data_IF_736673715044
#
_entry.id   IF_736673715044
#
_cell.length_a   1.000
_cell.length_b   1.000
_cell.length_c   1.000
_cell.angle_alpha   90.00
_cell.angle_beta   90.00
_cell.angle_gamma   90.00
#
_symmetry.space_group_name_H-M   'P 1'
#
loop_
_entity.id
_entity.type
_entity.pdbx_description
1 polymer ?
#
# COMPACT_ATOMS: atom_id res chain seq x y z
N UNK A 1 6.13 29.98 -48.79
CA UNK A 1 7.43 30.07 -48.44
C UNK A 1 7.46 28.99 -47.86
N UNK A 2 8.40 28.13 -48.29
CA UNK A 2 10.21 28.52 -48.49
C UNK A 2 10.63 27.66 -46.93
N UNK A 3 11.18 26.34 -47.29
CA UNK A 3 12.72 26.27 -47.42
C UNK A 3 13.90 26.63 -47.11
N UNK A 4 14.83 26.56 -46.76
CA UNK A 4 15.92 25.18 -46.80
C UNK A 4 16.77 25.39 -45.82
N UNK A 5 17.95 24.88 -44.96
CA UNK A 5 18.75 23.90 -45.60
C UNK A 5 19.35 23.29 -44.71
N UNK A 6 19.46 21.59 -44.39
CA UNK A 6 20.46 20.97 -45.69
C UNK A 6 21.71 20.52 -44.78
N UNK A 7 22.11 19.51 -44.31
CA UNK A 7 23.75 18.55 -44.79
C UNK A 7 23.48 17.51 -44.14
N UNK A 8 23.51 16.54 -45.36
CA UNK A 8 23.50 14.96 -45.98
C UNK A 8 24.84 14.98 -45.58
N UNK A 9 25.34 13.91 -45.19
CA UNK A 9 26.43 12.91 -45.21
C UNK A 9 26.31 11.71 -45.70
N UNK A 10 26.34 11.49 -46.97
CA UNK A 10 25.67 10.36 -48.08
C UNK A 10 26.78 8.88 -47.30
N UNK A 11 25.67 7.60 -48.15
CA UNK A 11 26.24 6.77 -48.31
C UNK A 11 26.98 5.67 -47.58
N UNK A 12 26.59 4.26 -47.57
CA UNK A 12 26.70 3.32 -48.35
C UNK A 12 25.49 2.09 -47.75
N UNK A 13 24.67 1.85 -48.69
CA UNK A 13 23.74 0.60 -48.45
C UNK A 13 24.95 -1.03 -48.51
N UNK A 14 24.35 -1.51 -47.40
CA UNK A 14 24.90 -3.12 -47.83
C UNK A 14 22.99 -3.52 -47.80
N UNK A 15 22.35 -3.79 -48.33
CA UNK A 15 21.66 -4.49 -49.70
C UNK A 15 21.87 -5.79 -48.89
N UNK A 16 21.14 -6.67 -47.76
CA UNK A 16 20.67 -8.23 -47.53
C UNK A 16 19.92 -8.10 -48.19
N UNK A 17 19.37 -8.22 -49.39
CA UNK A 17 17.96 -8.67 -50.13
C UNK A 17 17.64 -10.17 -49.17
N UNK A 18 16.00 -10.02 -48.42
CA UNK A 18 15.53 -10.90 -48.37
C UNK A 18 15.69 -12.18 -46.99
N UNK A 19 15.01 -11.48 -46.00
CA UNK A 19 14.09 -12.03 -44.91
C UNK A 19 13.49 -10.78 -43.98
N UNK A 20 11.67 -11.14 -44.43
CA UNK A 20 11.26 -10.20 -43.65
C UNK A 20 10.95 -10.45 -42.28
N UNK A 21 11.60 -9.96 -41.74
CA UNK A 21 11.22 -10.05 -40.68
C UNK A 21 9.77 -9.67 -40.15
N UNK A 22 8.87 -10.75 -39.65
CA UNK A 22 7.72 -10.69 -39.50
C UNK A 22 7.99 -10.27 -37.84
N UNK A 23 7.15 -8.82 -37.71
CA UNK A 23 7.40 -8.82 -36.02
C UNK A 23 6.08 -9.45 -35.68
N UNK A 24 6.25 -10.13 -34.11
CA UNK A 24 5.14 -10.92 -33.61
C UNK A 24 4.14 -9.85 -33.60
N UNK A 25 3.59 -8.49 -33.43
CA UNK A 25 3.00 -7.47 -33.96
C UNK A 25 1.70 -8.00 -35.54
N UNK A 26 2.47 -8.50 -36.29
CA UNK A 26 1.88 -8.52 -37.08
C UNK A 26 0.82 -9.95 -37.28
N UNK A 27 1.16 -10.59 -36.48
CA UNK A 27 0.25 -11.88 -36.02
C UNK A 27 -1.11 -11.21 -35.05
N UNK A 28 -2.19 -11.85 -35.96
CA UNK A 28 -3.39 -11.66 -34.99
C UNK A 28 -3.36 -11.55 -33.63
N UNK A 29 -4.17 -11.13 -32.74
CA UNK A 29 -4.07 -10.66 -30.92
C UNK A 29 -4.62 -11.89 -30.24
N UNK A 30 -5.92 -12.56 -30.89
CA UNK A 30 -6.43 -13.49 -30.66
C UNK A 30 -5.20 -15.23 -30.76
N UNK A 31 -4.27 -15.12 -32.28
CA UNK A 31 -3.46 -16.41 -32.23
C UNK A 31 -2.56 -16.39 -31.61
N UNK A 32 -2.00 -15.09 -30.85
CA UNK A 32 -1.04 -14.75 -29.97
C UNK A 32 -1.47 -15.47 -28.41
N UNK A 33 -2.87 -14.74 -28.46
CA UNK A 33 -3.24 -15.04 -26.92
C UNK A 33 -4.06 -16.39 -26.94
N UNK A 34 -4.75 -17.03 -27.64
CA UNK A 34 -5.30 -18.59 -27.35
C UNK A 34 -4.52 -19.82 -27.69
N UNK A 35 -2.83 -19.43 -28.81
CA UNK A 35 -2.44 -20.61 -29.02
C UNK A 35 -1.08 -20.38 -28.57
N UNK A 36 -0.40 -19.09 -28.49
CA UNK A 36 0.93 -18.92 -27.61
C UNK A 36 1.00 -18.71 -26.22
N UNK A 37 0.24 -17.55 -25.77
CA UNK A 37 0.16 -17.04 -24.63
C UNK A 37 0.15 -18.55 -23.34
N UNK A 38 -1.08 -19.10 -24.37
CA UNK A 38 -1.70 -20.48 -23.09
C UNK A 38 -1.04 -21.39 -22.92
N UNK A 39 0.48 -21.57 -23.99
CA UNK A 39 1.36 -22.43 -23.73
C UNK A 39 3.17 -22.11 -22.74
N UNK A 40 2.51 -20.84 -22.21
CA UNK A 40 3.20 -20.09 -21.20
C UNK A 40 3.11 -20.74 -19.89
N UNK A 41 3.94 -20.90 -18.87
CA UNK A 41 3.92 -20.91 -17.51
C UNK A 41 4.19 -19.51 -17.30
N UNK A 42 3.35 -19.31 -15.80
CA UNK A 42 3.51 -17.69 -14.91
C UNK A 42 4.64 -17.05 -15.10
N UNK A 43 5.70 -17.36 -15.17
CA UNK A 43 7.17 -16.85 -15.12
C UNK A 43 7.31 -16.33 -16.52
N UNK A 44 7.16 -17.12 -17.52
CA UNK A 44 7.40 -17.21 -18.73
C UNK A 44 6.46 -15.95 -19.19
N UNK A 45 5.67 -16.34 -19.25
CA UNK A 45 3.94 -15.24 -19.21
C UNK A 45 4.34 -13.64 -18.87
N UNK A 46 4.84 -13.42 -17.66
CA UNK A 46 5.14 -12.49 -16.97
C UNK A 46 6.23 -11.96 -17.85
N UNK A 47 7.06 -12.62 -17.77
CA UNK A 47 8.41 -12.72 -18.63
C UNK A 47 8.08 -10.95 -20.02
N UNK A 48 7.74 -12.52 -21.14
CA UNK A 48 6.57 -12.14 -22.75
C UNK A 48 6.01 -10.30 -22.08
N UNK A 49 4.65 -10.51 -21.45
CA UNK A 49 4.87 -9.45 -20.87
C UNK A 49 5.33 -7.74 -20.78
N UNK A 50 6.24 -8.53 -20.35
CA UNK A 50 7.15 -7.12 -20.38
C UNK A 50 8.58 -6.18 -21.28
N UNK A 51 8.31 -7.16 -22.27
CA UNK A 51 8.85 -6.86 -24.10
C UNK A 51 7.88 -5.68 -24.76
N UNK A 52 6.51 -5.74 -24.51
CA UNK A 52 5.77 -4.96 -25.47
C UNK A 52 4.71 -4.57 -24.98
N UNK A 53 3.84 -3.49 -25.05
CA UNK A 53 2.69 -2.99 -24.79
C UNK A 53 1.70 -4.17 -25.34
N UNK A 54 1.81 -4.58 -26.26
CA UNK A 54 0.89 -5.40 -27.08
C UNK A 54 0.94 -6.55 -26.45
N UNK A 55 2.12 -7.13 -26.55
CA UNK A 55 1.99 -8.32 -25.06
C UNK A 55 1.60 -8.10 -23.88
N UNK A 56 1.55 -7.29 -23.19
CA UNK A 56 1.50 -6.47 -21.92
C UNK A 56 -0.22 -6.66 -22.04
N UNK A 57 -1.11 -5.77 -22.88
CA UNK A 57 -2.23 -5.93 -22.98
C UNK A 57 -2.87 -7.27 -22.69
N UNK A 58 -2.32 -8.16 -24.07
CA UNK A 58 -2.81 -10.08 -24.45
C UNK A 58 -2.83 -10.59 -22.54
N UNK A 59 -1.43 -10.55 -22.41
CA UNK A 59 -0.76 -11.18 -20.87
C UNK A 59 -1.92 -10.66 -19.55
N UNK A 60 -2.71 -9.30 -19.59
CA UNK A 60 -3.28 -9.01 -18.92
C UNK A 60 -4.73 -9.76 -18.35
N UNK A 61 -4.94 -10.76 -19.84
CA UNK A 61 -6.23 -11.23 -19.18
C UNK A 61 -6.48 -12.76 -18.38
N UNK A 62 -7.32 -12.23 -17.54
CA UNK A 62 -7.57 -12.99 -16.26
C UNK A 62 -7.87 -14.36 -16.60
N UNK A 63 -8.57 -15.13 -17.26
CA UNK A 63 -8.88 -16.15 -18.08
C UNK A 63 -7.29 -17.22 -18.59
N UNK A 64 -6.33 -16.22 -18.65
CA UNK A 64 -5.15 -16.94 -19.15
C UNK A 64 -4.11 -17.13 -17.68
N UNK A 65 -4.12 -16.28 -16.89
CA UNK A 65 -3.20 -16.91 -15.44
C UNK A 65 -4.42 -18.05 -14.84
N UNK A 66 -6.13 -17.91 -15.22
CA UNK A 66 -6.69 -18.54 -14.54
C UNK A 66 -6.57 -19.87 -14.75
N UNK A 67 -6.14 -20.19 -15.76
CA UNK A 67 -5.98 -21.48 -16.51
C UNK A 67 -4.94 -22.10 -16.34
N UNK A 68 -3.12 -21.32 -16.07
CA UNK A 68 -2.83 -21.58 -15.83
C UNK A 68 -2.33 -22.29 -14.18
N UNK A 69 -3.19 -21.34 -13.44
CA UNK A 69 -3.18 -21.57 -12.08
C UNK A 69 -3.94 -22.99 -11.83
N UNK A 70 -5.27 -23.15 -12.86
CA UNK A 70 -5.86 -24.29 -13.14
C UNK A 70 -4.84 -25.75 -13.28
N UNK A 71 -3.79 -25.03 -14.44
CA UNK A 71 -3.26 -26.23 -14.89
C UNK A 71 -1.63 -26.99 -14.29
N UNK A 72 -1.34 -26.24 -13.14
CA UNK A 72 -0.72 -25.94 -12.52
C UNK A 72 -0.73 -26.93 -11.04
N UNK A 73 -1.86 -26.11 -10.35
CA UNK A 73 -2.79 -26.62 -9.07
C UNK A 73 -4.64 -26.77 -9.16
N UNK A 74 -4.46 -28.42 -9.66
CA UNK A 74 -5.85 -28.58 -10.06
C UNK A 74 -6.40 -29.09 -8.75
N UNK A 75 -6.33 -28.38 -7.49
CA UNK A 75 -7.17 -28.09 -6.52
C UNK A 75 -7.92 -26.83 -6.76
N UNK A 76 -7.41 -26.33 -7.46
CA UNK A 76 -7.99 -24.38 -7.72
C UNK A 76 -9.47 -24.78 -8.31
N UNK A 77 -9.41 -25.95 -8.55
CA UNK A 77 -10.57 -25.77 -9.64
C UNK A 77 -12.21 -26.49 -8.75
N UNK A 78 -12.10 -26.26 -7.88
CA UNK A 78 -13.13 -27.27 -6.57
C UNK A 78 -14.46 -25.89 -7.04
N UNK A 79 -15.49 -26.67 -7.30
CA UNK A 79 -16.61 -25.25 -7.19
C UNK A 79 -16.77 -24.50 -5.72
N UNK A 80 -16.44 -25.15 -4.74
CA UNK A 80 -16.30 -24.17 -3.34
C UNK A 80 -14.99 -23.28 -3.30
N UNK A 81 -13.96 -23.55 -4.22
CA UNK A 81 -12.90 -22.22 -4.12
C UNK A 81 -13.03 -21.51 -5.15
N UNK A 82 -13.65 -21.72 -6.66
CA UNK A 82 -14.56 -21.05 -7.20
C UNK A 82 -15.40 -19.70 -7.03
N UNK A 83 -16.51 -20.05 -6.11
CA UNK A 83 -16.91 -19.69 -5.48
C UNK A 83 -16.44 -18.66 -4.40
N UNK A 84 -15.35 -18.65 -3.49
CA UNK A 84 -14.81 -17.97 -2.81
C UNK A 84 -14.02 -16.87 -3.71
N UNK A 85 -13.64 -17.08 -5.00
CA UNK A 85 -12.08 -16.50 -5.90
C UNK A 85 -13.69 -15.50 -6.62
N UNK A 86 -14.94 -15.85 -6.40
CA UNK A 86 -15.76 -15.08 -7.41
C UNK A 86 -16.40 -14.21 -6.22
N UNK A 87 -16.18 -14.20 -4.79
CA UNK A 87 -16.73 -13.42 -3.91
C UNK A 87 -15.86 -12.48 -3.32
N UNK A 88 -14.43 -12.55 -4.47
CA UNK A 88 -13.38 -11.14 -3.64
C UNK A 88 -14.14 -10.37 -4.35
N UNK A 89 -14.04 -9.30 -3.56
CA UNK A 89 -14.64 -7.81 -3.89
C UNK A 89 -13.77 -7.02 -5.12
N UNK A 90 -14.24 -7.20 -6.48
CA UNK A 90 -13.21 -6.49 -7.25
C UNK A 90 -12.85 -5.27 -7.25
N UNK A 91 -13.71 -4.85 -6.67
CA UNK A 91 -13.43 -3.15 -6.08
C UNK A 91 -13.73 -3.39 -4.84
N UNK A 92 -12.69 -1.92 -4.43
CA UNK A 92 -13.34 -1.47 -2.93
C UNK A 92 -13.32 0.02 -2.88
N UNK A 93 -14.29 0.80 -2.33
CA UNK A 93 -14.26 2.25 -2.47
C UNK A 93 -14.29 2.66 -1.46
N UNK A 94 -13.53 3.89 -1.72
CA UNK A 94 -13.14 4.81 -0.84
C UNK A 94 -13.76 6.25 -0.90
N UNK A 95 -14.76 6.20 0.22
CA UNK A 95 -15.14 7.84 -0.10
C UNK A 95 -14.81 8.37 1.29
N UNK A 96 -14.20 9.87 1.18
CA UNK A 96 -13.10 10.29 2.04
C UNK A 96 -13.37 11.84 2.08
N UNK A 97 -14.02 12.07 3.11
CA UNK A 97 -14.21 13.60 3.34
C UNK A 97 -13.52 14.25 4.87
N UNK A 98 -12.64 15.64 4.32
CA UNK A 98 -11.88 16.30 5.39
C UNK A 98 -12.79 17.99 5.54
N UNK A 99 -12.83 17.70 6.77
CA UNK A 99 -13.43 18.65 7.23
C UNK A 99 -12.73 19.75 8.32
N UNK A 100 -12.58 20.69 7.92
CA UNK A 100 -12.15 22.18 8.97
C UNK A 100 -13.46 22.87 9.77
N UNK A 101 -13.17 22.85 11.24
CA UNK A 101 -14.38 23.63 11.39
C UNK A 101 -16.05 23.16 11.54
N UNK A 102 -16.05 21.91 10.87
CA UNK A 102 -17.10 21.99 10.45
C UNK A 102 -17.77 21.81 9.00
N UNK A 103 -16.49 22.71 8.12
CA UNK A 103 -16.49 23.07 7.09
C UNK A 103 -16.13 21.88 6.16
N UNK A 104 -16.48 21.25 5.27
CA UNK A 104 -16.06 20.69 4.42
C UNK A 104 -15.05 21.17 3.24
N UNK A 105 -13.61 20.85 3.48
CA UNK A 105 -12.48 21.14 2.56
C UNK A 105 -11.92 20.30 1.61
N UNK A 106 -12.41 19.11 1.55
CA UNK A 106 -11.89 18.24 0.74
C UNK A 106 -12.67 16.70 0.81
N UNK A 107 -13.34 16.43 -0.09
CA UNK A 107 -13.99 15.48 -0.43
C UNK A 107 -13.67 14.77 -2.06
N UNK A 108 -13.35 13.43 -2.25
CA UNK A 108 -13.07 12.29 -2.78
C UNK A 108 -13.12 11.10 -2.74
N UNK A 109 -14.13 10.68 -4.19
CA UNK A 109 -14.06 9.16 -3.97
C UNK A 109 -12.99 8.14 -4.87
N UNK A 110 -12.70 7.32 -4.59
CA UNK A 110 -11.85 6.67 -5.20
C UNK A 110 -11.93 5.26 -5.41
N UNK A 111 -12.06 4.61 -6.30
CA UNK A 111 -12.39 2.86 -6.61
C UNK A 111 -11.21 2.36 -6.89
N UNK A 112 -10.69 1.44 -5.95
CA UNK A 112 -9.32 0.71 -6.00
C UNK A 112 -9.87 -0.80 -6.04
N UNK A 113 -9.13 -1.17 -7.41
CA UNK A 113 -8.84 -2.08 -8.14
C UNK A 113 -8.41 -3.57 -7.01
N UNK A 114 -8.79 -4.87 -6.46
CA UNK A 114 -8.24 -5.40 -5.79
C UNK A 114 -7.63 -6.73 -6.07
N UNK A 115 -8.24 -6.90 -7.80
CA UNK A 115 -7.96 -8.48 -8.32
C UNK A 115 -6.76 -8.71 -8.52
N UNK A 116 -6.03 -7.42 -9.10
CA UNK A 116 -4.13 -7.27 -9.69
C UNK A 116 -3.42 -8.39 -9.07
N UNK A 117 -2.78 -9.16 -9.91
CA UNK A 117 -1.17 -9.15 -9.02
C UNK A 117 -0.70 -8.42 -8.25
N UNK A 118 -0.51 -6.69 -9.19
CA UNK A 118 -0.16 -5.80 -8.80
C UNK A 118 -0.38 -5.87 -7.19
N UNK A 119 -1.55 -5.17 -7.31
CA UNK A 119 -2.41 -4.85 -5.63
C UNK A 119 -2.08 -5.70 -4.58
N UNK A 120 -2.16 -7.53 -4.95
CA UNK A 120 -2.08 -8.25 -4.25
C UNK A 120 -0.62 -8.30 -3.32
N UNK A 121 0.65 -8.16 -4.17
CA UNK A 121 1.53 -8.31 -4.08
C UNK A 121 2.61 -6.38 -3.50
N UNK A 122 1.85 -5.44 -4.02
CA UNK A 122 2.36 -4.05 -3.52
C UNK A 122 1.76 -3.68 -2.35
N UNK A 123 2.59 -3.08 -1.43
CA UNK A 123 2.11 -2.24 -0.18
C UNK A 123 0.74 -2.13 -0.43
N UNK A 124 -0.04 -2.05 0.80
CA UNK A 124 -1.28 -1.56 0.50
C UNK A 124 -1.52 0.00 0.83
N UNK A 125 -2.18 0.40 -0.34
CA UNK A 125 -1.84 2.34 -0.28
C UNK A 125 -2.67 2.64 -1.14
N UNK A 126 -3.94 3.78 -0.60
CA UNK A 126 -5.03 4.12 -1.72
C UNK A 126 -4.55 5.96 -1.30
N UNK A 127 -4.24 6.25 -2.50
CA UNK A 127 -4.00 7.75 -2.74
C UNK A 127 -4.91 8.26 -3.37
N UNK A 128 -5.62 9.49 -2.24
CA UNK A 128 -6.38 10.57 -3.34
C UNK A 128 -5.72 11.39 -4.12
N UNK A 129 -4.57 11.99 -4.21
CA UNK A 129 -3.97 12.94 -4.80
C UNK A 129 -2.41 12.60 -5.63
N UNK A 130 -2.76 12.70 -6.88
CA UNK A 130 -1.62 12.62 -7.39
C UNK A 130 -0.31 13.58 -7.09
N UNK A 131 0.61 13.36 -6.60
CA UNK A 131 1.86 13.75 -6.51
C UNK A 131 1.99 15.10 -6.46
N UNK A 132 1.59 15.55 -7.81
CA UNK A 132 1.62 17.12 -8.66
C UNK A 132 0.48 18.23 -8.22
N UNK A 133 -1.10 17.41 -7.70
CA UNK A 133 -1.95 17.66 -7.15
C UNK A 133 -1.86 18.60 -6.08
N UNK A 134 -2.39 19.92 -6.05
CA UNK A 134 -2.67 20.72 -5.03
C UNK A 134 -4.05 21.14 -4.91
N UNK A 135 -4.61 21.36 -3.60
CA UNK A 135 -6.06 21.60 -3.67
C UNK A 135 -5.98 22.74 -3.01
N UNK A 136 -6.34 23.90 -3.21
CA UNK A 136 -6.41 25.24 -2.08
C UNK A 136 -7.37 25.07 -1.53
N UNK A 137 -6.86 25.94 -0.06
CA UNK A 137 -8.05 25.63 1.11
C UNK A 137 -8.33 26.76 1.19
N UNK A 138 -9.33 27.69 1.80
CA UNK A 138 -9.36 28.82 2.65
C UNK A 138 -8.75 28.76 3.66
N UNK A 139 -8.23 28.02 4.40
CA UNK A 139 -7.93 28.25 5.66
C UNK A 139 -6.11 28.74 5.99
N UNK A 140 -6.28 29.36 7.29
CA UNK A 140 -4.56 30.13 6.75
C UNK A 140 -3.77 29.52 6.93
N UNK A 141 -2.57 29.08 6.88
CA UNK A 141 -0.86 28.27 7.33
C UNK A 141 -1.08 28.52 8.71
N UNK A 142 -0.74 27.65 9.25
CA UNK A 142 -0.55 27.48 10.98
C UNK A 142 0.94 28.74 11.10
N UNK A 143 0.49 29.96 11.93
CA UNK A 143 1.92 30.51 12.15
C UNK A 143 2.13 30.02 13.51
N UNK A 144 3.46 29.48 13.80
CA UNK A 144 3.84 29.55 15.57
C UNK A 144 3.64 28.52 15.81
N UNK A 145 4.41 28.01 16.95
CA UNK A 145 4.59 26.82 17.48
C UNK A 145 3.47 25.77 17.71
N UNK A 146 2.73 26.69 18.59
CA UNK A 146 1.37 26.20 19.36
C UNK A 146 0.35 25.84 18.19
N UNK A 147 0.12 26.17 16.75
CA UNK A 147 -1.06 26.67 15.62
C UNK A 147 -1.17 25.45 15.31
N UNK A 148 0.15 24.72 15.22
CA UNK A 148 -0.67 23.13 15.13
C UNK A 148 -1.07 22.14 15.60
N UNK A 149 -1.28 22.46 16.79
CA UNK A 149 -2.11 22.09 17.97
C UNK A 149 -3.62 22.49 17.14
N UNK A 150 -3.94 23.86 17.19
CA UNK A 150 -5.06 24.41 16.85
C UNK A 150 -5.40 23.79 15.73
N UNK A 151 -4.99 23.74 14.28
CA UNK A 151 -5.07 23.15 13.26
C UNK A 151 -5.52 21.86 13.53
N UNK A 152 -4.90 20.64 14.23
CA UNK A 152 -5.43 19.62 14.44
C UNK A 152 -6.65 19.48 15.01
N UNK A 153 -6.89 20.34 15.97
CA UNK A 153 -8.02 20.18 17.04
C UNK A 153 -9.10 20.22 16.11
N UNK A 154 -9.61 21.26 14.69
CA UNK A 154 -10.28 21.89 14.07
C UNK A 154 -10.66 20.86 13.13
N UNK A 155 -9.25 20.02 13.02
CA UNK A 155 -9.31 19.10 11.78
C UNK A 155 -10.39 17.84 11.90
N UNK A 156 -11.18 17.24 11.22
CA UNK A 156 -12.23 16.32 11.38
C UNK A 156 -11.92 15.09 10.19
N UNK A 157 -11.93 14.25 9.97
CA UNK A 157 -11.94 13.13 8.66
C UNK A 157 -12.87 12.01 8.84
N UNK A 158 -13.36 11.67 7.61
CA UNK A 158 -13.79 10.88 7.68
C UNK A 158 -13.65 9.87 6.20
N UNK A 159 -13.23 8.81 6.71
CA UNK A 159 -12.68 7.67 5.70
C UNK A 159 -13.55 6.24 5.33
N UNK A 160 -14.61 6.45 4.94
CA UNK A 160 -15.41 5.01 4.50
C UNK A 160 -15.03 4.55 3.45
N UNK A 161 -14.68 3.25 3.70
CA UNK A 161 -14.40 2.11 3.20
C UNK A 161 -15.71 1.25 2.57
N UNK A 162 -16.43 1.03 1.68
CA UNK A 162 -17.64 0.13 0.64
C UNK A 162 -16.65 -0.90 0.03
N UNK A 163 -17.40 -2.07 0.38
CA UNK A 163 -17.39 -3.08 -0.06
C UNK A 163 -18.67 -3.29 -0.76
N UNK A 164 -18.57 -3.27 -2.34
CA UNK A 164 -19.89 -3.13 -2.99
C UNK A 164 -20.50 -4.55 -3.13
N UNK A 165 -19.76 -5.69 -3.22
CA UNK A 165 -19.99 -7.26 -3.32
C UNK A 165 -20.49 -7.56 -2.13
N UNK A 166 -19.34 -7.44 -0.96
CA UNK A 166 -20.42 -7.71 0.32
C UNK A 166 -21.89 -6.81 0.71
N UNK A 167 -21.84 -6.03 0.42
CA UNK A 167 -22.91 -4.76 0.63
C UNK A 167 -22.76 -4.54 2.32
N UNK A 168 -21.38 -3.85 2.37
CA UNK A 168 -20.67 -3.25 3.69
C UNK A 168 -20.08 -2.27 3.44
N UNK A 169 -20.11 -1.45 4.70
CA UNK A 169 -19.28 -0.39 4.72
C UNK A 169 -18.94 -0.22 6.33
N UNK A 170 -17.55 0.38 6.30
CA UNK A 170 -16.92 0.69 7.59
C UNK A 170 -16.17 2.09 7.61
N UNK A 171 -15.82 2.71 8.31
CA UNK A 171 -15.46 3.88 8.47
C UNK A 171 -13.80 3.63 9.14
N UNK A 172 -12.92 3.69 8.66
CA UNK A 172 -11.60 3.61 9.32
C UNK A 172 -10.39 4.54 9.76
N UNK A 173 -11.78 5.46 9.63
CA UNK A 173 -10.76 6.67 10.63
C UNK A 173 -10.96 6.92 12.01
N UNK A 174 -10.36 7.56 13.09
CA UNK A 174 -10.50 7.78 13.80
C UNK A 174 -11.56 9.07 14.34
N UNK A 175 -12.16 9.47 13.44
CA UNK A 175 -12.82 10.96 12.94
C UNK A 175 -11.67 12.03 13.46
N UNK A 176 -10.93 12.16 15.03
CA UNK A 176 -10.26 13.11 15.30
C UNK A 176 -8.96 12.80 14.93
N UNK A 177 -8.05 13.61 14.62
CA UNK A 177 -6.35 13.29 14.68
C UNK A 177 -5.70 12.75 15.51
N UNK A 178 -5.09 11.78 15.25
CA UNK A 178 -4.01 11.15 16.44
C UNK A 178 -2.78 11.81 16.51
N UNK A 179 -2.55 12.01 15.75
CA UNK A 179 -1.31 12.97 15.88
C UNK A 179 -1.04 14.23 14.90
N UNK A 180 -0.10 15.49 15.14
CA UNK A 180 -0.38 16.28 14.34
C UNK A 180 1.26 16.53 14.24
N UNK A 181 2.38 16.74 12.93
CA UNK A 181 3.50 16.82 13.36
C UNK A 181 3.93 17.73 12.25
N UNK A 182 5.01 19.09 12.62
CA UNK A 182 5.55 19.72 11.21
C UNK A 182 6.90 19.29 11.07
N UNK A 183 6.84 19.28 9.51
CA UNK A 183 8.27 18.67 8.98
C UNK A 183 9.50 19.61 9.16
N UNK A 184 10.40 19.29 9.74
CA UNK A 184 11.48 20.38 10.20
C UNK A 184 11.74 21.28 8.89
N UNK A 185 12.35 20.06 7.65
CA UNK A 185 12.67 20.91 6.30
C UNK A 185 11.34 21.22 5.45
N UNK A 186 10.37 20.48 4.67
CA UNK A 186 9.74 20.79 3.73
C UNK A 186 8.64 21.53 4.60
N UNK A 187 8.49 22.10 5.92
CA UNK A 187 8.14 22.59 6.69
C UNK A 187 6.21 22.73 6.78
N UNK A 188 5.80 21.13 5.88
CA UNK A 188 4.72 20.77 5.61
C UNK A 188 4.37 20.39 7.11
N UNK A 189 2.72 20.50 7.57
CA UNK A 189 2.31 19.97 8.45
C UNK A 189 1.03 18.35 7.96
N UNK A 190 1.89 17.66 8.59
CA UNK A 190 1.34 16.55 8.67
C UNK A 190 0.30 15.94 9.62
N UNK A 191 -0.97 15.80 9.28
CA UNK A 191 -1.83 15.20 10.32
C UNK A 191 -2.52 13.86 10.31
N UNK A 192 -1.96 13.16 11.15
CA UNK A 192 -2.83 11.62 10.96
C UNK A 192 -3.45 11.07 11.68
N UNK A 193 -4.77 10.40 11.15
CA UNK A 193 -5.92 10.22 11.60
C UNK A 193 -5.51 8.26 11.87
N UNK A 194 -5.84 7.67 12.39
CA UNK A 194 -5.83 6.53 13.01
C UNK A 194 -6.94 5.25 13.44
N UNK A 195 -6.97 4.05 12.93
CA UNK A 195 -8.22 2.76 13.19
C UNK A 195 -7.30 2.14 13.99
N UNK A 196 -7.60 1.35 14.59
CA UNK A 196 -7.59 -0.36 14.93
C UNK A 196 -8.37 -1.11 14.43
N UNK A 197 -7.81 -2.21 13.80
CA UNK A 197 -8.75 -3.76 13.39
C UNK A 197 -7.76 -4.58 13.89
N UNK A 198 -8.70 -5.37 13.95
CA UNK A 198 -8.76 -6.82 14.78
C UNK A 198 -8.14 -7.78 13.39
N UNK A 199 -6.78 -8.33 13.56
CA UNK A 199 -6.77 -9.63 12.50
C UNK A 199 -6.75 -11.06 12.80
N UNK A 200 -5.64 -11.54 12.60
CA UNK A 200 -5.84 -13.41 13.04
C UNK A 200 -5.06 -13.44 14.58
N UNK A 201 -5.62 -14.08 15.48
CA UNK A 201 -4.99 -13.74 16.86
C UNK A 201 -3.99 -14.89 16.51
N UNK A 202 -2.73 -13.97 17.20
CA UNK A 202 -1.44 -14.38 17.78
C UNK A 202 -0.52 -15.11 16.25
N UNK A 203 -1.00 -13.87 15.53
CA UNK A 203 -0.23 -13.37 14.20
C UNK A 203 0.59 -12.27 14.41
N UNK A 204 1.76 -11.88 13.55
CA UNK A 204 2.01 -10.41 13.50
C UNK A 204 0.81 -9.36 13.27
N UNK A 205 0.10 -10.08 12.61
CA UNK A 205 -1.30 -8.97 12.29
C UNK A 205 -2.51 -9.23 12.90
N UNK A 206 -2.47 -9.23 14.71
CA UNK A 206 -3.47 -9.90 15.47
C UNK A 206 -3.52 -8.50 15.51
N UNK A 207 -3.37 -7.23 15.49
CA UNK A 207 -3.40 -6.05 15.44
C UNK A 207 -2.94 -4.91 14.20
N UNK A 208 -4.00 -4.54 13.40
CA UNK A 208 -3.53 -3.88 12.46
C UNK A 208 -3.81 -2.04 12.04
N UNK A 209 -2.94 -1.07 12.02
CA UNK A 209 -3.11 -0.06 12.20
C UNK A 209 -3.73 0.74 10.62
N UNK A 210 -4.81 1.04 10.30
CA UNK A 210 -4.98 2.05 9.47
C UNK A 210 -4.52 3.29 9.57
N UNK A 211 -3.34 3.89 8.93
CA UNK A 211 -2.59 5.22 9.15
C UNK A 211 -3.27 5.90 7.83
N UNK A 212 -3.88 6.97 8.14
CA UNK A 212 -4.58 7.90 7.62
C UNK A 212 -3.74 9.36 7.68
N UNK A 213 -2.86 9.95 6.32
CA UNK A 213 -1.75 11.11 6.28
C UNK A 213 -2.94 11.61 5.67
N UNK A 214 -3.00 13.31 6.01
CA UNK A 214 -2.91 14.62 5.04
C UNK A 214 -2.07 15.09 5.41
N UNK A 215 -1.24 15.80 4.38
CA UNK A 215 -0.01 16.59 4.48
C UNK A 215 -0.61 17.93 4.00
N UNK A 216 -0.56 18.78 4.72
CA UNK A 216 -0.75 20.11 4.49
C UNK A 216 0.12 21.17 4.52
N UNK A 217 0.80 21.78 3.39
CA UNK A 217 1.63 23.05 2.61
C UNK A 217 0.94 23.54 2.33
N UNK A 218 1.91 24.62 2.55
CA UNK A 218 1.65 26.29 2.54
C UNK A 218 2.18 27.28 2.65
N UNK A 219 2.36 28.68 2.37
CA UNK A 219 3.70 29.80 2.56
C UNK A 219 2.99 30.28 4.01
N UNK A 220 3.81 30.89 5.28
CA UNK A 220 3.37 31.41 6.07
C UNK A 220 2.59 32.53 5.59
N UNK A 221 1.48 32.83 6.73
CA UNK A 221 0.39 33.75 6.52
C UNK A 221 -0.66 33.81 5.17
N UNK A 222 -0.16 32.69 4.35
CA UNK A 222 -1.00 31.80 2.76
C UNK A 222 -2.10 31.03 3.55
N UNK A 223 -3.00 30.64 2.51
CA UNK A 223 -4.09 29.46 2.27
C UNK A 223 -3.06 28.04 2.63
N UNK A 224 -3.55 27.38 3.31
CA UNK A 224 -3.01 25.93 3.23
C UNK A 224 -3.59 24.98 1.97
N UNK A 225 -2.83 24.41 1.64
CA UNK A 225 -2.52 23.42 0.32
C UNK A 225 -2.92 22.11 0.78
N UNK A 226 -3.80 21.07 0.11
CA UNK A 226 -3.52 19.73 0.78
C UNK A 226 -2.72 19.03 -0.46
N UNK A 227 -1.78 18.53 -0.47
CA UNK A 227 -0.82 17.80 -1.01
C UNK A 227 -0.91 16.67 -1.03
N UNK A 228 -1.36 15.57 -0.08
CA UNK A 228 -1.39 14.42 0.59
C UNK A 228 -2.85 14.21 1.12
N UNK A 229 -3.40 13.11 0.71
CA UNK A 229 -4.15 12.48 1.08
C UNK A 229 -4.45 10.80 0.79
N UNK A 230 -3.49 10.44 1.48
CA UNK A 230 -3.13 8.86 1.76
C UNK A 230 -3.61 7.56 2.80
N UNK A 231 -3.87 6.59 2.84
CA UNK A 231 -4.23 5.50 3.46
C UNK A 231 -2.99 4.54 3.37
N UNK A 232 -2.69 3.77 4.70
CA UNK A 232 -2.05 2.85 4.59
C UNK A 232 -2.26 1.74 5.68
N UNK A 233 -2.00 0.81 5.47
CA UNK A 233 -2.15 -0.20 6.48
C UNK A 233 -0.79 -0.65 7.31
N UNK A 234 -0.27 -0.91 8.49
CA UNK A 234 0.58 -1.25 9.24
C UNK A 234 0.40 -2.26 10.31
N UNK A 235 1.50 -3.56 10.13
CA UNK A 235 1.05 -4.09 11.71
C UNK A 235 1.97 -3.36 12.90
N UNK A 236 1.57 -4.43 14.22
CA UNK A 236 2.49 -4.08 15.01
C UNK A 236 4.06 -3.36 14.91
N UNK A 237 4.91 -4.14 14.43
CA UNK A 237 6.11 -3.35 13.86
C UNK A 237 6.13 -1.87 12.88
N UNK A 238 5.06 -1.68 12.65
CA UNK A 238 5.32 -0.79 11.61
C UNK A 238 5.51 -0.99 9.91
N UNK A 239 5.33 -2.48 9.77
CA UNK A 239 5.72 -2.79 8.69
C UNK A 239 4.63 -2.88 7.73
N UNK A 240 4.76 -2.02 6.84
CA UNK A 240 3.51 -2.18 5.73
C UNK A 240 2.96 -3.68 5.33
N UNK A 241 1.70 -3.80 5.49
CA UNK A 241 0.80 -5.06 4.89
C UNK A 241 0.51 -4.51 3.43
N UNK A 242 1.25 -5.96 2.85
CA UNK A 242 0.16 -5.96 1.28
C UNK A 242 -1.26 -5.70 0.83
N UNK A 243 -1.40 -5.62 -0.35
CA UNK A 243 -3.16 -5.95 -0.29
C UNK A 243 -3.78 -6.99 -0.07
N UNK A 244 -3.21 -8.18 -0.44
CA UNK A 244 -3.61 -9.69 -0.34
C UNK A 244 -4.03 -9.51 1.51
N UNK A 245 -2.94 -9.57 2.20
CA UNK A 245 -3.21 -9.34 4.00
C UNK A 245 -4.25 -8.29 4.30
N UNK A 246 -4.26 -6.94 3.72
CA UNK A 246 -4.77 -5.86 4.03
C UNK A 246 -6.32 -6.22 3.65
N UNK A 247 -6.82 -6.66 2.47
CA UNK A 247 -7.77 -7.08 2.37
C UNK A 247 -8.44 -8.06 3.20
N UNK A 248 -7.98 -9.58 3.71
CA UNK A 248 -8.06 -10.05 4.65
C UNK A 248 -8.83 -9.45 5.59
N UNK A 249 -7.86 -8.58 6.32
CA UNK A 249 -8.07 -8.16 7.31
C UNK A 249 -9.58 -7.00 7.37
N UNK A 250 -9.71 -6.52 6.29
CA UNK A 250 -10.53 -5.36 5.93
C UNK A 250 -11.84 -6.31 5.77
N UNK A 251 -11.76 -7.32 5.30
CA UNK A 251 -12.89 -8.38 5.04
C UNK A 251 -13.75 -8.69 6.37
N UNK A 252 -12.78 -9.03 6.87
CA UNK A 252 -12.65 -9.69 8.35
C UNK A 252 -13.33 -8.90 9.58
N UNK A 253 -12.84 -7.42 8.99
CA UNK A 253 -13.38 -6.63 10.26
C UNK A 253 -15.03 -6.14 9.69
N UNK A 254 -15.15 -5.71 8.51
CA UNK A 254 -16.41 -5.69 7.55
C UNK A 254 -17.51 -6.49 8.03
N UNK A 255 -16.95 -7.73 7.63
CA UNK A 255 -18.12 -8.76 8.37
C UNK A 255 -18.35 -8.73 9.72
N UNK A 256 -17.83 -8.26 10.99
CA UNK A 256 -18.45 -7.81 11.70
C UNK A 256 -19.28 -6.95 12.27
N UNK A 257 -19.85 -7.69 13.68
CA UNK A 257 -21.37 -7.01 14.45
C UNK A 257 -21.28 -5.59 14.02
N UNK A 258 -21.71 -4.41 13.08
CA UNK A 258 -21.97 -2.83 13.21
C UNK A 258 -22.29 -2.54 14.72
N UNK A 259 -21.40 -1.54 15.33
CA UNK A 259 -21.38 -1.20 16.19
C UNK A 259 -22.26 -0.09 16.36
N UNK A 260 -22.72 0.30 17.62
CA UNK A 260 -23.82 1.77 18.01
C UNK A 260 -22.49 3.16 18.00
N UNK A 261 -23.17 3.99 17.09
CA UNK A 261 -22.58 5.02 16.38
C UNK A 261 -22.28 6.14 17.85
N UNK A 262 -23.04 6.21 18.14
CA UNK A 262 -22.66 6.97 19.75
C UNK A 262 -21.40 6.53 20.63
N UNK A 263 -21.11 5.72 20.33
CA UNK A 263 -19.60 5.29 21.27
C UNK A 263 -18.76 4.89 20.42
N UNK A 264 -18.51 4.99 19.39
CA UNK A 264 -17.21 4.56 18.37
C UNK A 264 -16.29 5.34 18.59
N UNK A 265 -16.27 6.91 18.84
CA UNK A 265 -14.89 7.45 18.53
C UNK A 265 -14.58 7.12 20.28
N UNK A 266 -14.95 7.20 21.23
CA UNK A 266 -14.27 7.08 22.54
C UNK A 266 -13.61 5.17 22.50
N UNK A 267 -14.34 4.75 21.93
CA UNK A 267 -14.15 3.11 21.91
C UNK A 267 -12.58 2.77 21.14
N UNK A 268 -12.95 4.02 19.75
CA UNK A 268 -11.52 3.57 19.54
C UNK A 268 -10.65 4.53 19.57
N UNK A 269 -10.48 5.32 20.22
CA UNK A 269 -9.72 5.80 21.12
C UNK A 269 -8.98 4.91 22.05
N UNK A 270 -9.81 4.54 23.04
CA UNK A 270 -9.51 3.29 23.88
C UNK A 270 -9.23 2.10 23.26
N UNK A 271 -8.83 1.87 21.56
CA UNK A 271 -8.06 0.66 21.08
C UNK A 271 -6.99 1.06 20.54
N UNK A 272 -6.89 2.57 20.82
CA UNK A 272 -5.30 3.11 19.93
C UNK A 272 -4.52 3.40 21.52
N UNK A 273 -5.24 3.58 22.49
CA UNK A 273 -4.20 3.69 23.61
C UNK A 273 -3.49 2.40 24.11
N UNK A 274 -4.21 1.29 23.94
CA UNK A 274 -4.28 -0.07 23.82
C UNK A 274 -3.20 -0.49 23.27
N UNK A 275 -3.58 -0.22 21.53
CA UNK A 275 -2.46 -0.57 20.74
C UNK A 275 -1.33 0.16 21.35
N UNK A 276 -1.26 1.66 21.54
CA UNK A 276 0.33 2.22 21.89
C UNK A 276 1.29 1.29 22.52
N UNK A 277 0.32 0.65 24.00
CA UNK A 277 0.88 0.03 25.26
C UNK A 277 1.62 -1.37 24.68
N UNK A 278 0.98 -2.14 23.74
CA UNK A 278 1.15 -3.13 23.49
C UNK A 278 2.01 -3.20 22.22
N UNK A 279 2.66 -1.84 21.24
CA UNK A 279 3.70 -1.94 20.91
C UNK A 279 4.60 -1.55 21.52
N UNK A 280 4.70 -0.21 22.77
CA UNK A 280 5.51 -0.13 23.85
C UNK A 280 6.29 -1.79 24.36
N UNK A 281 5.37 -2.22 24.99
CA UNK A 281 5.62 -3.98 25.17
C UNK A 281 6.38 -4.61 24.56
N UNK A 282 5.87 -4.56 23.08
CA UNK A 282 6.73 -5.81 22.08
C UNK A 282 7.84 -5.28 22.05
N UNK A 283 7.64 -3.96 21.60
CA UNK A 283 9.51 -2.80 21.47
C UNK A 283 10.33 -3.59 22.33
N UNK A 284 9.30 -3.41 23.89
CA UNK A 284 10.67 -4.01 24.89
C UNK A 284 11.05 -5.36 25.11
N UNK A 285 10.25 -6.09 25.01
CA UNK A 285 10.44 -7.38 24.92
C UNK A 285 11.19 -7.85 23.57
N UNK A 286 11.33 -7.26 22.73
CA UNK A 286 12.22 -7.17 21.30
C UNK A 286 13.98 -6.99 21.97
N UNK A 287 13.84 -5.69 22.67
CA UNK A 287 15.22 -5.49 22.79
C UNK A 287 15.72 -5.87 24.39
N UNK A 288 14.99 -6.49 25.04
CA UNK A 288 15.45 -7.71 25.74
C UNK A 288 16.15 -8.49 25.36
N UNK A 289 15.22 -9.19 24.43
CA UNK A 289 15.79 -10.76 23.64
C UNK A 289 17.10 -10.36 22.96
N UNK A 290 17.21 -9.52 22.58
CA UNK A 290 18.32 -8.73 21.62
C UNK A 290 20.16 -8.27 22.82
N UNK A 291 19.06 -8.07 23.94
CA UNK A 291 20.15 -7.96 24.95
C UNK A 291 20.59 -9.13 25.61
N UNK A 292 19.90 -10.10 25.96
CA UNK A 292 20.18 -11.14 26.17
C UNK A 292 21.21 -12.36 25.17
N UNK A 293 20.93 -11.92 23.66
CA UNK A 293 21.41 -12.74 22.44
C UNK A 293 23.19 -11.88 22.90
N UNK A 294 23.38 -11.13 23.06
CA UNK A 294 24.52 -10.06 22.67
C UNK A 294 25.17 -10.43 24.10
N UNK A 295 24.42 -10.73 25.20
CA UNK A 295 24.91 -11.09 26.52
C UNK A 295 25.74 -12.46 26.24
N UNK A 296 25.31 -13.25 25.84
CA UNK A 296 25.29 -14.85 25.31
C UNK A 296 26.97 -14.94 24.52
N UNK A 297 26.70 -14.01 23.26
CA UNK A 297 27.67 -13.96 22.58
C UNK A 297 29.31 -13.40 23.44
N UNK A 298 28.86 -12.39 23.65
CA UNK A 298 30.03 -12.02 24.74
C UNK A 298 30.43 -12.85 25.81
N UNK A 299 29.97 -13.73 26.30
CA UNK A 299 29.80 -14.91 27.15
C UNK A 299 31.03 -15.86 26.42
N UNK A 300 30.28 -16.36 25.19
CA UNK A 300 30.97 -17.57 24.31
C UNK A 300 32.39 -16.61 24.04
N UNK A 301 31.99 -15.38 23.80
CA UNK A 301 33.44 -14.94 22.94
C UNK A 301 34.88 -15.07 24.39
N UNK A 302 34.29 -14.42 25.48
CA UNK A 302 35.16 -14.79 26.66
C UNK A 302 35.57 -15.80 26.88
N UNK A 303 34.81 -16.99 27.20
CA UNK A 303 34.97 -18.82 27.32
C UNK A 303 36.15 -19.03 25.73
N UNK A 304 35.80 -18.62 24.78
CA UNK A 304 36.28 -18.98 23.84
C UNK A 304 38.00 -18.54 23.93
N UNK A 305 38.21 -17.55 24.25
CA UNK A 305 39.35 -16.43 24.62
C UNK A 305 40.17 -17.25 25.80
N UNK A 306 39.59 -16.94 26.51
CA UNK A 306 40.13 -18.15 27.77
C UNK A 306 40.55 -19.86 27.45
N UNK A 307 39.83 -20.20 26.67
CA UNK A 307 39.96 -21.87 26.50
C UNK A 307 41.56 -21.49 25.76
N UNK A 308 41.51 -20.32 24.28
CA UNK A 308 42.79 -20.37 23.84
C UNK A 308 43.71 -19.90 24.69
N UNK A 309 43.93 -18.89 25.94
CA UNK A 309 44.62 -18.90 26.49
C UNK A 309 45.51 -20.17 27.36
N UNK A 310 44.22 -20.65 27.60
CA UNK A 310 44.77 -21.80 28.68
C UNK A 310 45.35 -23.09 27.89
N UNK A 311 45.03 -23.34 26.23
CA UNK A 311 45.72 -24.28 25.68
C UNK A 311 47.23 -23.64 25.37
N UNK A 312 47.43 -22.26 25.13
CA UNK A 312 49.04 -21.93 24.94
C UNK A 312 49.81 -22.13 25.66
N UNK A 313 49.42 -21.77 27.37
CA UNK A 313 49.89 -21.87 28.39
C UNK A 313 49.87 -22.82 29.14
N UNK A 314 49.43 -24.14 28.21
CA UNK A 314 49.67 -25.71 28.77
C UNK A 314 50.35 -26.15 27.55
N UNK A 315 50.74 -25.42 26.77
CA UNK A 315 51.71 -26.52 25.75
C UNK A 315 53.26 -25.47 25.95
#
# INVERSE_FOLDING_TARGET
MACSSFSDSKTTSATVNGRGATLISAIHPEIIQTHILTLLDGPTLASAASTSSQLYSLSSQEDLWANICRSTWPSTDTPRLRRIISTFAHELISAVDVYYKGKLVFSKVVETETLTGWFKCSPFRVDLLDPKDVVPTPIKYPNGEDACGTLGEDLTLSWILIDPTGRRAMNISSHKPVSVERHWLSREVQVRFSSILAGEKGSPSEFVQCVIVVTCGGLEGGDIQIREVSLQMEDMDGTHLNGRESLVILQMSLEGKKRRETRREEEGRKRYQEYLKMKEERKERKLRAEGTLDMLCVFLAVLSFAGFGLFVLWR
#
